data_IF_290141298029
#
_entry.id   IF_290141298029
#
_cell.length_a   1.000
_cell.length_b   1.000
_cell.length_c   1.000
_cell.angle_alpha   90.00
_cell.angle_beta   90.00
_cell.angle_gamma   90.00
#
_symmetry.space_group_name_H-M   'P 1'
#
loop_
_entity.id
_entity.type
_entity.pdbx_description
1 polymer ?
#
# COMPACT_ATOMS: atom_id res chain seq x y z
N UNK A 1 -22.65 13.85 -2.13
CA UNK A 1 -22.12 12.66 -2.18
C UNK A 1 -22.65 12.16 -3.94
N UNK A 2 -22.31 11.13 -4.12
CA UNK A 2 -21.83 10.97 -5.54
C UNK A 2 -22.45 9.39 -5.80
N UNK A 3 -23.76 9.03 -6.43
CA UNK A 3 -24.42 7.95 -6.83
C UNK A 3 -23.66 7.53 -8.02
N UNK A 4 -22.81 5.91 -7.32
CA UNK A 4 -21.95 5.41 -8.43
C UNK A 4 -22.27 4.27 -8.35
N UNK A 5 -21.98 3.34 -9.51
CA UNK A 5 -22.14 1.97 -9.20
C UNK A 5 -20.92 1.23 -9.28
N UNK A 6 -20.74 0.05 -9.27
CA UNK A 6 -19.74 -0.75 -8.58
C UNK A 6 -18.81 -0.40 -9.49
N UNK A 7 -19.28 -0.62 -10.65
CA UNK A 7 -18.42 -0.77 -11.96
C UNK A 7 -17.91 0.99 -12.18
N UNK A 8 -18.72 1.65 -12.18
CA UNK A 8 -18.09 3.01 -12.17
C UNK A 8 -17.20 3.45 -11.09
N UNK A 9 -16.83 3.46 -10.43
CA UNK A 9 -16.04 3.07 -9.29
C UNK A 9 -14.40 2.35 -9.89
N UNK A 10 -14.63 1.40 -10.40
CA UNK A 10 -13.38 1.21 -11.05
C UNK A 10 -12.81 1.64 -12.23
N UNK A 11 -13.66 1.86 -13.47
CA UNK A 11 -13.35 2.70 -14.55
C UNK A 11 -13.19 4.51 -13.96
N UNK A 12 -13.62 4.61 -13.13
CA UNK A 12 -12.83 6.10 -12.44
C UNK A 12 -11.78 6.05 -12.05
N UNK A 13 -11.32 5.02 -11.01
CA UNK A 13 -10.19 4.72 -10.60
C UNK A 13 -8.79 4.32 -11.62
N UNK A 14 -9.47 3.47 -12.83
CA UNK A 14 -7.72 3.78 -13.97
C UNK A 14 -7.96 5.13 -14.44
N UNK A 15 -9.35 5.81 -15.04
CA UNK A 15 -9.14 6.84 -15.33
C UNK A 15 -8.35 8.00 -14.82
N UNK A 16 -8.32 8.11 -13.01
CA UNK A 16 -7.57 9.30 -12.66
C UNK A 16 -6.01 8.59 -12.29
N UNK A 17 -6.00 7.09 -12.38
CA UNK A 17 -4.68 6.90 -12.55
C UNK A 17 -4.04 6.73 -13.82
N UNK A 18 -4.40 7.36 -14.91
CA UNK A 18 -3.78 7.02 -16.22
C UNK A 18 -3.72 9.17 -16.20
N UNK A 19 -5.16 9.84 -15.58
CA UNK A 19 -4.64 11.44 -15.28
C UNK A 19 -3.53 11.51 -14.61
N UNK A 20 -2.88 10.98 -13.17
CA UNK A 20 -2.25 11.04 -12.52
C UNK A 20 -0.84 11.18 -13.20
N UNK A 21 -0.49 9.75 -13.98
CA UNK A 21 0.16 9.50 -15.22
C UNK A 21 0.76 10.77 -15.67
N UNK A 22 -0.18 11.10 -16.29
CA UNK A 22 0.04 11.95 -17.53
C UNK A 22 0.18 13.18 -17.03
N UNK A 23 -0.41 13.80 -15.88
CA UNK A 23 -0.55 14.89 -15.21
C UNK A 23 0.34 15.08 -14.46
N UNK A 24 1.35 14.25 -13.62
CA UNK A 24 2.03 14.64 -12.66
C UNK A 24 3.50 13.44 -12.97
N UNK A 25 4.11 13.25 -14.19
CA UNK A 25 5.09 12.63 -14.58
C UNK A 25 6.49 12.25 -13.87
N UNK A 26 7.06 13.81 -13.94
CA UNK A 26 7.92 13.84 -12.86
C UNK A 26 7.96 13.30 -11.17
N UNK A 27 6.51 13.40 -10.66
CA UNK A 27 6.50 12.32 -9.40
C UNK A 27 6.65 10.87 -9.63
N UNK A 28 5.85 10.71 -10.85
CA UNK A 28 5.97 9.04 -10.83
C UNK A 28 6.98 8.42 -11.36
N UNK A 29 7.81 8.86 -11.95
CA UNK A 29 9.31 8.21 -12.23
C UNK A 29 10.34 9.36 -11.39
N UNK A 30 10.20 10.18 -10.69
CA UNK A 30 11.17 10.57 -9.26
C UNK A 30 10.99 9.39 -8.21
N UNK A 31 9.60 8.51 -8.17
CA UNK A 31 8.97 7.81 -7.19
C UNK A 31 9.71 6.30 -7.75
N UNK A 32 9.60 6.10 -8.71
CA UNK A 32 9.95 4.84 -9.44
C UNK A 32 11.28 4.40 -8.92
N UNK A 33 12.07 6.27 -9.53
CA UNK A 33 13.89 5.98 -9.60
C UNK A 33 14.15 5.30 -8.19
N UNK A 34 13.52 6.28 -7.23
CA UNK A 34 13.26 5.71 -5.17
C UNK A 34 13.44 4.25 -5.14
N UNK A 35 12.16 3.72 -5.58
CA UNK A 35 11.53 2.54 -5.33
C UNK A 35 12.97 1.57 -5.92
N UNK A 36 13.31 1.60 -7.24
CA UNK A 36 14.12 1.07 -7.90
C UNK A 36 15.43 0.69 -6.96
N UNK A 37 15.79 2.33 -6.74
CA UNK A 37 17.26 2.03 -5.54
C UNK A 37 17.06 1.60 -4.08
N UNK A 38 15.63 1.84 -3.93
CA UNK A 38 15.93 1.22 -2.92
C UNK A 38 15.29 -0.22 -2.36
N UNK A 39 14.69 -0.76 -3.57
CA UNK A 39 14.51 -1.89 -3.33
C UNK A 39 15.11 -3.13 -3.81
N UNK A 40 16.75 -2.69 -4.99
CA UNK A 40 18.05 -3.30 -5.43
C UNK A 40 18.99 -3.29 -3.87
N UNK A 41 18.92 -2.19 -2.70
CA UNK A 41 19.19 -2.16 -1.50
C UNK A 41 18.78 -3.09 -0.77
N UNK A 42 17.53 -3.31 -0.61
CA UNK A 42 16.95 -4.22 0.09
C UNK A 42 16.95 -5.32 -0.17
N UNK A 43 16.95 -5.60 -1.19
CA UNK A 43 17.49 -6.94 -2.05
C UNK A 43 18.59 -7.61 -1.91
N UNK A 44 20.19 -6.39 -2.21
CA UNK A 44 21.34 -7.08 -1.71
C UNK A 44 21.83 -7.10 -0.13
N UNK A 45 21.13 -7.17 0.80
CA UNK A 45 21.26 -7.11 1.74
C UNK A 45 20.69 -8.20 2.81
N UNK A 46 19.88 -9.04 1.74
CA UNK A 46 19.06 -10.07 2.63
C UNK A 46 19.84 -11.71 1.70
N UNK A 47 19.99 -12.82 3.01
CA UNK A 47 20.83 -13.80 2.23
C UNK A 47 20.22 -14.33 1.30
N UNK A 48 20.96 -15.01 0.38
CA UNK A 48 20.73 -16.34 -0.55
C UNK A 48 20.42 -17.30 -0.23
N UNK A 49 19.50 -17.72 -0.48
CA UNK A 49 18.78 -19.52 -0.17
C UNK A 49 19.86 -19.92 -0.74
N UNK A 50 21.01 -21.34 -0.09
CA UNK A 50 21.87 -22.32 -0.55
C UNK A 50 23.05 -21.35 -0.59
N UNK A 51 23.56 -20.26 -0.62
CA UNK A 51 25.00 -19.67 -0.05
C UNK A 51 25.36 -19.39 1.29
N UNK A 52 25.93 -20.47 1.78
CA UNK A 52 26.22 -20.56 3.58
C UNK A 52 27.09 -18.97 3.69
N UNK A 53 27.18 -18.18 3.12
CA UNK A 53 27.79 -16.80 3.67
C UNK A 53 26.57 -16.04 3.90
N UNK A 54 26.80 -15.38 5.58
CA UNK A 54 25.80 -14.62 5.89
C UNK A 54 26.38 -13.15 5.44
N UNK A 55 25.82 -12.27 4.98
CA UNK A 55 25.94 -10.90 4.46
C UNK A 55 26.78 -10.25 5.39
N UNK A 56 27.11 -9.07 5.28
CA UNK A 56 27.82 -8.06 6.24
C UNK A 56 26.53 -7.53 7.63
N UNK A 57 27.44 -7.89 8.43
CA UNK A 57 25.75 -6.59 9.28
C UNK A 57 25.77 -5.19 8.68
N UNK A 58 26.86 -4.63 8.55
CA UNK A 58 26.54 -3.44 7.09
C UNK A 58 25.33 -3.28 6.62
N UNK A 59 25.30 -4.45 5.37
CA UNK A 59 24.45 -4.71 4.26
C UNK A 59 23.02 -4.86 4.98
N UNK A 60 22.76 -6.02 5.94
CA UNK A 60 22.00 -5.95 6.78
C UNK A 60 21.17 -4.80 7.17
N UNK A 61 21.77 -4.20 8.12
CA UNK A 61 21.57 -2.50 8.72
C UNK A 61 20.75 -1.61 7.33
N UNK A 62 21.77 -1.56 6.21
CA UNK A 62 21.26 -1.16 4.67
C UNK A 62 20.16 -1.47 4.36
N UNK A 63 19.84 -2.68 4.32
CA UNK A 63 18.87 -3.02 3.25
C UNK A 63 17.55 -3.18 3.99
N UNK A 64 17.79 -2.62 6.03
CA UNK A 64 16.67 -2.43 6.46
C UNK A 64 16.58 -1.10 6.78
N UNK A 65 16.97 -0.24 6.63
CA UNK A 65 16.98 1.08 6.81
C UNK A 65 16.46 1.65 5.21
N UNK A 66 16.96 0.85 3.97
CA UNK A 66 16.27 0.76 2.08
C UNK A 66 14.81 0.43 2.66
N UNK A 67 14.36 -0.72 3.45
CA UNK A 67 12.71 -1.30 3.31
C UNK A 67 11.97 -0.08 4.10
N UNK A 68 12.74 0.50 5.36
CA UNK A 68 11.75 1.71 6.17
C UNK A 68 11.64 3.01 4.88
N UNK A 69 12.43 3.16 4.08
CA UNK A 69 12.90 4.50 3.70
C UNK A 69 11.43 4.08 2.28
N UNK A 70 11.39 2.93 1.65
CA UNK A 70 10.95 2.44 0.87
C UNK A 70 9.30 2.45 0.85
N UNK A 71 9.03 1.84 2.62
CA UNK A 71 7.47 2.23 3.03
C UNK A 71 7.39 3.55 3.53
N UNK A 72 8.39 4.75 3.83
CA UNK A 72 7.68 6.12 3.67
C UNK A 72 7.62 6.49 2.40
N UNK A 73 8.14 6.26 1.42
CA UNK A 73 7.96 6.91 -0.10
C UNK A 73 6.54 6.11 -0.78
N UNK A 74 6.31 4.87 -0.74
CA UNK A 74 5.07 4.36 -0.63
C UNK A 74 3.79 5.06 0.02
N UNK A 75 3.75 5.48 0.97
CA UNK A 75 3.13 6.16 2.58
C UNK A 75 2.61 7.72 1.47
N UNK A 76 3.72 8.54 1.52
CA UNK A 76 4.24 9.24 0.86
C UNK A 76 3.31 9.96 -0.79
N UNK A 77 3.72 9.02 -1.66
CA UNK A 77 3.26 8.79 -2.79
C UNK A 77 1.70 8.56 -2.96
N UNK A 78 1.24 7.48 -2.00
CA UNK A 78 0.00 7.36 -2.13
C UNK A 78 -1.22 8.32 -1.36
N UNK A 79 -0.26 8.84 -0.69
CA UNK A 79 -0.87 10.28 0.08
C UNK A 79 -1.56 11.60 -1.07
N UNK A 80 0.02 11.42 -2.10
CA UNK A 80 0.48 12.45 -3.19
C UNK A 80 -1.17 12.19 -4.39
N UNK A 81 -1.19 10.70 -4.14
CA UNK A 81 -2.41 10.47 -5.38
C UNK A 81 -4.05 10.82 -4.84
N UNK A 82 -3.67 10.74 -3.21
CA UNK A 82 -5.41 10.85 -2.74
C UNK A 82 -5.53 12.10 -3.14
N UNK A 83 -4.50 13.17 -3.01
CA UNK A 83 -4.71 14.65 -2.95
C UNK A 83 -5.16 14.77 -4.29
N UNK A 84 -4.34 14.52 -5.27
CA UNK A 84 -4.36 14.60 -6.92
C UNK A 84 -6.17 14.16 -7.05
N UNK A 85 -6.49 13.21 -6.97
CA UNK A 85 -8.05 12.65 -6.79
C UNK A 85 -9.09 13.62 -6.21
N UNK A 86 -8.40 13.58 -4.76
CA UNK A 86 -9.58 14.19 -3.63
C UNK A 86 -10.03 15.51 -4.06
N UNK A 87 -8.35 16.75 -4.27
CA UNK A 87 -8.42 18.19 -4.03
C UNK A 87 -7.84 18.60 -5.31
N UNK A 88 -7.41 17.90 -6.73
CA UNK A 88 -7.26 18.06 -7.72
C UNK A 88 -5.28 18.46 -7.80
N UNK A 89 -5.08 19.07 -6.07
CA UNK A 89 -3.90 18.96 -6.03
C UNK A 89 -2.66 18.47 -6.85
N UNK A 90 -1.96 18.85 -8.05
CA UNK A 90 -1.22 18.61 -8.92
C UNK A 90 1.09 18.08 -7.97
N UNK A 91 1.79 18.79 -8.36
CA UNK A 91 2.63 18.65 -7.80
C UNK A 91 3.41 19.15 -6.91
N UNK A 92 2.83 20.94 -6.68
CA UNK A 92 3.06 21.64 -5.74
C UNK A 92 1.56 21.67 -4.72
N UNK A 93 2.17 21.42 -3.48
CA UNK A 93 3.73 21.37 -3.04
C UNK A 93 3.59 20.27 -2.10
N UNK A 94 5.25 20.17 -2.72
CA UNK A 94 5.57 18.69 -2.47
C UNK A 94 5.29 17.79 -1.12
N UNK A 95 5.41 18.64 0.30
CA UNK A 95 4.81 18.45 1.52
C UNK A 95 3.57 19.32 1.77
N UNK A 96 2.19 18.82 1.75
CA UNK A 96 1.26 19.47 2.13
C UNK A 96 1.41 19.63 3.66
N UNK A 97 1.08 20.98 4.30
CA UNK A 97 1.09 21.43 5.64
C UNK A 97 2.42 20.81 6.49
N UNK A 98 3.03 20.94 5.81
CA UNK A 98 4.28 20.75 6.65
C UNK A 98 4.59 19.25 7.35
N UNK A 99 4.49 18.39 6.43
CA UNK A 99 3.98 16.85 6.50
C UNK A 99 3.61 16.11 8.01
N UNK A 100 2.51 17.02 8.36
CA UNK A 100 1.78 16.73 9.11
C UNK A 100 0.54 15.90 9.08
N UNK A 101 0.03 15.79 7.91
CA UNK A 101 -0.76 14.72 7.28
C UNK A 101 -0.18 13.34 6.94
N UNK A 102 1.30 13.15 7.02
CA UNK A 102 2.04 12.19 6.37
C UNK A 102 2.23 11.27 8.02
N UNK A 103 2.67 11.79 8.86
CA UNK A 103 2.77 12.06 9.84
C UNK A 103 1.83 11.31 10.89
N UNK A 104 0.80 11.50 10.55
CA UNK A 104 -1.10 10.98 10.63
C UNK A 104 -0.77 9.86 10.29
N UNK A 105 -0.67 9.45 9.13
CA UNK A 105 -0.42 8.44 8.33
C UNK A 105 0.46 6.91 8.88
N UNK A 106 1.68 7.94 8.78
CA UNK A 106 2.77 6.96 9.49
C UNK A 106 2.56 6.33 10.68
N UNK A 107 1.46 7.16 12.12
CA UNK A 107 1.46 6.99 13.08
C UNK A 107 0.61 6.24 13.23
N UNK A 108 -0.41 6.25 12.42
CA UNK A 108 -1.70 4.97 12.37
C UNK A 108 -0.99 3.70 11.94
N UNK A 109 0.02 3.64 10.95
CA UNK A 109 0.48 2.34 10.42
C UNK A 109 1.25 1.63 11.27
N UNK A 110 2.20 2.53 12.43
CA UNK A 110 2.61 2.05 13.42
C UNK A 110 1.92 1.55 14.38
N UNK A 111 1.18 2.35 15.00
CA UNK A 111 -0.04 1.70 15.74
C UNK A 111 -1.06 0.74 15.29
N UNK A 112 -0.87 0.26 13.73
CA UNK A 112 -1.92 -0.75 13.31
C UNK A 112 -1.19 -1.94 13.17
N UNK A 113 0.77 -1.83 12.86
CA UNK A 113 1.44 -2.47 12.52
C UNK A 113 1.67 -3.16 14.42
N UNK A 114 2.15 -2.58 15.68
CA UNK A 114 2.24 -3.13 16.59
C UNK A 114 1.09 -3.73 17.37
N UNK A 115 -0.13 -3.50 17.09
CA UNK A 115 -1.30 -4.11 17.22
C UNK A 115 -1.78 -5.05 16.53
N UNK A 116 -1.07 -5.29 15.22
CA UNK A 116 -1.04 -7.01 14.57
C UNK A 116 0.24 -7.40 15.08
N UNK A 117 1.14 -7.07 15.52
CA UNK A 117 2.27 -8.10 16.15
C UNK A 117 2.05 -8.57 17.37
N UNK A 118 1.60 -7.53 18.31
CA UNK A 118 0.65 -7.63 19.50
C UNK A 118 -0.43 -8.59 19.26
N UNK A 119 -1.04 -8.73 18.55
CA UNK A 119 -1.99 -9.69 18.12
C UNK A 119 -1.67 -11.07 18.17
N UNK A 120 -0.63 -11.33 17.21
CA UNK A 120 0.32 -12.61 15.93
C UNK A 120 0.94 -13.28 17.22
N UNK A 121 1.74 -12.23 18.36
CA UNK A 121 2.28 -12.80 19.86
C UNK A 121 1.20 -13.55 20.34
N UNK A 122 0.30 -12.94 21.12
CA UNK A 122 -0.54 -13.41 21.79
C UNK A 122 -1.50 -14.90 21.65
N UNK A 123 -1.22 -14.50 20.07
CA UNK A 123 -1.93 -16.33 19.12
C UNK A 123 -1.46 -17.52 19.81
N UNK A 124 0.20 -16.69 19.15
CA UNK A 124 1.15 -17.45 19.42
C UNK A 124 1.85 -18.15 20.48
N UNK A 125 1.21 -17.26 21.34
CA UNK A 125 1.74 -17.90 23.30
C UNK A 125 0.70 -18.83 23.64
N UNK A 126 -0.64 -18.49 23.16
CA UNK A 126 -1.82 -19.34 23.64
C UNK A 126 -1.92 -20.43 22.62
N UNK A 127 -2.09 -20.08 21.50
CA UNK A 127 -2.10 -21.92 20.45
C UNK A 127 -0.68 -22.92 20.41
N UNK A 128 -0.05 -21.77 21.11
CA UNK A 128 1.64 -22.68 20.89
C UNK A 128 1.49 -23.81 20.37
N UNK A 129 1.55 -23.58 18.22
CA UNK A 129 1.71 -24.49 17.27
C UNK A 129 2.68 -25.45 17.65
N UNK A 130 2.74 -26.67 17.90
CA UNK A 130 4.10 -27.77 17.70
C UNK A 130 3.75 -28.66 16.52
N UNK A 131 2.81 -27.67 15.73
CA UNK A 131 2.93 -28.59 13.73
C UNK A 131 3.10 -27.59 13.22
N UNK A 132 3.78 -27.88 11.72
CA UNK A 132 3.86 -26.79 11.24
C UNK A 132 2.47 -26.29 10.59
N UNK A 133 1.43 -26.91 10.38
CA UNK A 133 0.07 -26.88 10.36
C UNK A 133 -0.69 -26.00 10.74
N UNK A 134 0.01 -25.51 12.36
CA UNK A 134 -0.44 -24.97 13.56
C UNK A 134 -0.40 -23.55 12.93
N UNK A 135 1.30 -23.14 11.81
CA UNK A 135 1.50 -21.96 12.06
C UNK A 135 1.08 -21.54 10.40
N UNK A 136 0.53 -22.21 9.90
CA UNK A 136 0.38 -22.04 8.78
C UNK A 136 -1.35 -21.51 8.47
N UNK A 137 -1.92 -22.16 9.64
CA UNK A 137 -3.84 -21.77 10.04
C UNK A 137 -3.43 -20.44 11.03
N UNK A 138 -2.63 -20.70 12.02
CA UNK A 138 -2.31 -19.24 12.36
C UNK A 138 -2.45 -18.01 11.58
N UNK A 139 -1.40 -17.96 11.03
CA UNK A 139 -1.40 -16.95 10.12
C UNK A 139 -2.04 -16.68 8.83
N UNK A 140 -3.07 -17.63 8.74
CA UNK A 140 -4.07 -17.46 7.63
C UNK A 140 -5.29 -16.38 8.63
N UNK A 141 -5.46 -17.07 9.99
CA UNK A 141 -6.34 -16.30 10.85
C UNK A 141 -5.82 -14.92 10.69
N UNK A 142 -4.93 -14.95 11.59
CA UNK A 142 -3.96 -13.10 11.36
C UNK A 142 -4.33 -12.53 10.30
N UNK A 143 -4.02 -13.10 9.05
CA UNK A 143 -4.18 -12.80 7.35
C UNK A 143 -5.68 -12.27 7.46
N UNK A 144 -6.94 -12.91 7.76
CA UNK A 144 -8.10 -12.66 7.49
C UNK A 144 -8.67 -11.20 8.84
N UNK A 145 -8.28 -11.59 9.77
CA UNK A 145 -8.07 -10.39 10.70
C UNK A 145 -7.59 -9.26 9.99
N UNK A 146 -6.37 -9.22 9.78
CA UNK A 146 -5.42 -7.72 9.12
C UNK A 146 -6.13 -7.52 7.89
N UNK A 147 -6.79 -8.35 6.53
CA UNK A 147 -7.63 -7.86 5.90
C UNK A 147 -8.73 -6.94 5.98
N UNK A 148 -9.77 -7.82 7.32
CA UNK A 148 -10.61 -7.16 7.70
C UNK A 148 -10.65 -6.07 8.73
N UNK A 149 -9.45 -5.63 9.32
CA UNK A 149 -9.33 -4.70 10.01
C UNK A 149 -8.80 -3.16 8.90
N UNK A 150 -8.19 -3.58 8.00
CA UNK A 150 -7.57 -3.35 6.53
C UNK A 150 -8.40 -2.63 5.94
N UNK A 151 -9.87 -3.55 5.33
CA UNK A 151 -10.44 -2.80 4.26
C UNK A 151 -11.19 -1.81 5.29
N UNK A 152 -11.72 -2.15 6.73
CA UNK A 152 -12.29 -1.18 7.32
C UNK A 152 -12.21 0.01 7.75
N UNK A 153 -10.75 0.24 7.80
CA UNK A 153 -10.12 1.46 8.20
C UNK A 153 -9.36 1.94 6.70
N UNK A 154 -9.55 1.19 6.22
CA UNK A 154 -9.18 1.61 4.44
C UNK A 154 -9.84 3.22 3.94
N UNK A 155 -10.52 3.67 4.50
CA UNK A 155 -11.47 4.93 4.39
C UNK A 155 -10.65 6.34 5.32
N UNK A 156 -10.05 5.97 5.93
CA UNK A 156 -9.58 6.53 7.21
C UNK A 156 -8.16 7.16 6.34
N UNK A 157 -7.59 6.73 5.67
CA UNK A 157 -6.46 7.56 4.86
C UNK A 157 -6.55 7.68 4.03
N UNK A 158 -7.70 8.27 3.01
CA UNK A 158 -8.13 9.37 2.18
C UNK A 158 -9.08 10.54 2.93
N UNK A 159 -9.32 10.14 4.50
CA UNK A 159 -10.05 11.53 5.33
C UNK A 159 -8.62 12.29 6.14
N UNK A 160 -7.51 11.24 6.08
CA UNK A 160 -6.30 11.81 6.99
C UNK A 160 -5.15 12.62 5.34
N UNK A 161 -5.46 12.10 4.33
CA UNK A 161 -5.17 12.81 3.41
C UNK A 161 -5.35 14.21 3.01
N UNK A 162 -6.39 14.43 3.00
CA UNK A 162 -7.31 15.64 2.86
C UNK A 162 -6.75 16.95 3.92
N UNK A 163 -6.23 16.09 5.25
CA UNK A 163 -6.17 16.99 6.58
C UNK A 163 -7.39 16.99 7.27
N UNK A 164 -8.81 15.96 7.29
CA UNK A 164 -9.67 15.11 8.43
C UNK A 164 -9.14 14.94 9.77
N UNK A 165 -9.79 14.89 10.81
CA UNK A 165 -9.52 13.76 12.11
C UNK A 165 -9.44 12.57 11.92
N UNK A 166 -9.18 12.27 12.98
CA UNK A 166 -8.68 10.67 13.44
C UNK A 166 -9.94 9.96 14.11
N UNK A 167 -10.98 9.82 13.04
CA UNK A 167 -11.89 8.94 14.20
C UNK A 167 -12.39 7.67 13.43
N UNK A 168 -11.20 6.75 14.01
CA UNK A 168 -11.63 5.20 13.94
C UNK A 168 -13.15 5.03 13.91
N UNK A 169 -14.06 5.51 14.71
CA UNK A 169 -15.41 5.02 14.75
C UNK A 169 -16.21 5.18 13.53
N UNK A 170 -16.14 6.53 13.36
CA UNK A 170 -16.59 6.92 11.96
C UNK A 170 -16.31 6.38 10.59
N UNK A 171 -14.54 5.84 10.34
CA UNK A 171 -14.47 5.27 9.99
C UNK A 171 -15.09 3.60 9.60
N UNK A 172 -15.15 3.37 10.88
CA UNK A 172 -15.61 1.61 11.42
C UNK A 172 -17.31 1.70 10.71
N UNK A 173 -18.25 2.58 11.12
CA UNK A 173 -19.76 2.77 10.44
C UNK A 173 -19.77 3.02 9.28
N UNK A 174 -19.04 3.89 8.26
CA UNK A 174 -19.31 4.24 7.32
C UNK A 174 -18.92 3.26 6.22
N UNK A 175 -18.05 2.19 6.93
CA UNK A 175 -17.71 0.55 6.09
C UNK A 175 -18.49 -0.37 6.20
N UNK A 176 -19.35 -0.13 7.28
CA UNK A 176 -20.28 -1.19 7.78
C UNK A 176 -21.20 -0.88 6.77
N UNK A 177 -21.92 -2.42 6.26
CA UNK A 177 -22.81 -3.17 5.46
C UNK A 177 -21.92 -2.96 3.93
N UNK A 178 -20.60 -1.86 3.64
CA UNK A 178 -20.11 -2.09 2.38
C UNK A 178 -18.70 -2.99 2.34
N UNK A 179 -18.30 -3.70 3.26
CA UNK A 179 -17.16 -4.41 3.32
C UNK A 179 -16.80 -4.97 1.82
N UNK A 180 -17.99 -5.89 1.48
CA UNK A 180 -17.87 -6.69 -0.13
C UNK A 180 -17.17 -5.54 -0.93
N UNK A 181 -18.03 -4.36 -1.37
CA UNK A 181 -17.83 -3.32 -2.41
C UNK A 181 -16.45 -2.69 -2.22
N UNK A 182 -15.75 -2.70 -0.65
CA UNK A 182 -14.68 -1.97 -0.49
C UNK A 182 -13.92 -2.69 -1.18
N UNK A 183 -13.53 -3.91 -0.61
CA UNK A 183 -12.42 -5.12 -1.46
C UNK A 183 -13.07 -5.15 -2.58
N UNK A 184 -14.14 -5.64 -2.90
CA UNK A 184 -14.17 -5.98 -4.53
C UNK A 184 -13.71 -4.77 -5.24
N UNK A 185 -14.05 -3.65 -5.36
CA UNK A 185 -13.76 -2.71 -5.93
C UNK A 185 -11.98 -2.72 -6.20
N UNK A 186 -11.40 -2.57 -4.47
CA UNK A 186 -10.04 -2.27 -5.24
C UNK A 186 -9.27 -4.03 -5.90
N UNK A 187 -9.88 -4.87 -5.19
CA UNK A 187 -9.83 -6.16 -5.97
C UNK A 187 -9.45 -6.69 -7.49
N UNK A 188 -10.87 -6.08 -7.38
CA UNK A 188 -11.33 -5.93 -9.67
C UNK A 188 -10.28 -4.65 -9.93
N UNK A 189 -10.32 -3.45 -9.16
CA UNK A 189 -9.52 -2.58 -9.97
C UNK A 189 -7.34 -2.96 -9.76
N UNK A 190 -7.22 -3.91 -9.25
CA UNK A 190 -5.31 -4.40 -9.18
C UNK A 190 -5.88 -5.69 -9.83
N UNK A 191 -6.98 -6.42 -10.57
CA UNK A 191 -7.46 -8.22 -10.78
C UNK A 191 -6.02 -7.43 -12.41
N UNK A 192 -6.33 -6.63 -13.69
CA UNK A 192 -5.29 -6.56 -14.39
C UNK A 192 -3.90 -6.92 -14.12
N UNK A 193 -3.36 -6.31 -13.11
CA UNK A 193 -1.56 -5.83 -12.46
C UNK A 193 -1.78 -7.17 -12.04
N UNK A 194 -2.35 -8.18 -11.09
CA UNK A 194 -2.20 -9.60 -10.69
C UNK A 194 -2.02 -10.24 -11.69
N UNK A 195 -2.73 -10.18 -13.01
CA UNK A 195 -3.10 -11.19 -13.95
C UNK A 195 -1.12 -10.97 -15.00
N UNK A 196 -1.40 -9.81 -15.10
CA UNK A 196 -0.01 -9.31 -15.70
C UNK A 196 0.97 -10.27 -15.20
N UNK A 197 1.18 -9.93 -13.57
CA UNK A 197 2.13 -10.61 -12.52
C UNK A 197 2.16 -12.16 -12.21
N UNK A 198 1.54 -12.69 -12.51
CA UNK A 198 0.95 -14.27 -12.50
C UNK A 198 1.60 -14.65 -14.14
N UNK A 199 0.83 -13.77 -15.16
CA UNK A 199 1.54 -14.51 -16.52
C UNK A 199 2.70 -14.18 -16.54
N UNK A 200 3.56 -13.29 -16.08
CA UNK A 200 4.95 -13.10 -16.18
C UNK A 200 5.75 -14.24 -15.23
N UNK A 201 5.23 -14.35 -14.09
CA UNK A 201 6.32 -15.70 -13.41
C UNK A 201 5.79 -16.92 -13.68
N UNK A 202 5.02 -17.27 -14.74
CA UNK A 202 4.53 -18.24 -15.71
C UNK A 202 5.57 -18.41 -16.67
N UNK A 203 6.04 -17.13 -17.32
CA UNK A 203 6.73 -17.12 -18.19
C UNK A 203 8.45 -17.13 -18.02
N UNK A 204 8.61 -16.68 -16.64
CA UNK A 204 10.23 -17.05 -16.03
C UNK A 204 10.07 -18.76 -15.89
N UNK A 205 8.98 -19.23 -15.42
CA UNK A 205 9.42 -20.91 -15.12
C UNK A 205 9.45 -21.53 -16.36
N UNK A 206 8.34 -21.47 -17.43
CA UNK A 206 8.55 -21.92 -18.62
C UNK A 206 10.08 -21.33 -19.76
N UNK A 207 10.78 -20.18 -19.51
CA UNK A 207 11.64 -19.82 -20.12
C UNK A 207 12.73 -21.10 -19.38
N UNK A 208 12.71 -21.40 -18.17
CA UNK A 208 14.01 -21.90 -17.35
C UNK A 208 14.49 -21.61 -16.64
N UNK A 209 14.18 -20.18 -16.14
CA UNK A 209 14.77 -19.24 -15.12
C UNK A 209 14.59 -19.78 -13.39
N UNK A 210 16.00 -20.56 -13.32
CA UNK A 210 15.97 -21.11 -12.02
C UNK A 210 16.53 -19.67 -10.94
N UNK A 211 16.32 -20.53 -9.68
CA UNK A 211 16.16 -19.62 -8.62
C UNK A 211 17.87 -19.17 -8.92
N UNK A 212 18.75 -19.84 -8.78
CA UNK A 212 20.06 -19.47 -9.26
C UNK A 212 20.80 -18.91 -10.53
N UNK A 213 19.84 -18.64 -11.62
CA UNK A 213 20.06 -17.43 -12.19
C UNK A 213 19.74 -16.46 -12.36
N UNK A 214 18.91 -16.54 -10.93
CA UNK A 214 17.89 -14.86 -10.37
C UNK A 214 18.96 -14.18 -9.60
N UNK A 215 20.07 -15.20 -8.66
CA UNK A 215 21.42 -14.62 -7.84
C UNK A 215 22.05 -13.60 -8.87
N UNK A 216 22.25 -13.04 -10.38
CA UNK A 216 23.04 -12.51 -10.80
C UNK A 216 22.90 -10.94 -10.49
N UNK A 217 23.54 -9.51 -10.30
CA UNK A 217 23.25 -8.62 -10.51
C UNK A 217 22.52 -8.20 -11.67
N UNK A 218 22.69 -8.42 -12.68
CA UNK A 218 21.65 -7.68 -13.72
C UNK A 218 20.41 -8.30 -13.23
N UNK A 219 19.97 -9.81 -13.04
CA UNK A 219 18.36 -10.16 -12.12
C UNK A 219 17.96 -9.72 -11.22
N UNK A 220 18.88 -9.27 -10.49
CA UNK A 220 18.45 -8.26 -8.98
C UNK A 220 18.09 -7.03 -9.31
N UNK A 221 18.87 -6.36 -10.66
CA UNK A 221 18.29 -4.74 -10.99
C UNK A 221 16.91 -5.28 -12.00
N UNK A 222 17.10 -6.29 -13.10
CA UNK A 222 15.42 -6.33 -13.66
C UNK A 222 14.42 -6.41 -12.92
N UNK A 223 14.71 -7.43 -11.60
CA UNK A 223 13.64 -7.78 -10.70
C UNK A 223 13.21 -6.23 -10.24
N UNK A 224 14.30 -5.63 -9.35
CA UNK A 224 13.87 -4.11 -8.75
C UNK A 224 13.06 -3.20 -9.41
N UNK A 225 13.62 -3.22 -10.77
CA UNK A 225 12.60 -2.27 -11.68
C UNK A 225 11.55 -2.76 -11.68
N UNK A 226 11.25 -3.97 -12.41
CA UNK A 226 9.94 -4.67 -12.41
C UNK A 226 8.73 -4.49 -11.35
N UNK A 227 9.88 -5.07 -9.93
CA UNK A 227 8.56 -4.64 -8.78
C UNK A 227 8.28 -3.42 -8.76
N UNK A 228 9.36 -2.61 -9.19
CA UNK A 228 8.98 -1.16 -8.80
C UNK A 228 7.44 -0.39 -10.16
N UNK A 229 7.43 -1.13 -10.53
CA UNK A 229 6.78 -0.73 -11.94
C UNK A 229 5.38 -1.28 -11.32
N UNK A 230 5.09 -2.81 -10.90
CA UNK A 230 4.23 -3.15 -10.35
C UNK A 230 3.73 -2.55 -8.81
N UNK A 231 4.61 -1.91 -8.22
CA UNK A 231 4.51 -1.34 -7.07
C UNK A 231 3.91 -0.45 -6.86
N UNK A 232 4.59 0.73 -7.80
CA UNK A 232 3.69 1.85 -8.40
C UNK A 232 2.48 1.92 -8.62
N UNK A 233 2.33 1.24 -10.10
CA UNK A 233 1.05 0.72 -10.43
C UNK A 233 -0.42 0.68 -9.77
N UNK A 234 0.36 -0.79 -8.71
CA UNK A 234 -0.86 -1.39 -8.09
C UNK A 234 -0.98 -0.14 -6.71
N UNK A 235 -0.15 1.02 -5.98
CA UNK A 235 -0.53 2.05 -5.45
C UNK A 235 -1.25 2.84 -6.09
N UNK A 236 -0.85 3.64 -7.01
CA UNK A 236 -1.47 4.79 -8.12
C UNK A 236 -3.09 3.61 -7.94
N UNK A 237 -3.50 2.62 -8.46
CA UNK A 237 -5.22 1.98 -8.78
C UNK A 237 -5.99 1.72 -7.64
N UNK A 238 -4.57 1.67 -6.64
CA UNK A 238 -5.77 0.78 -4.91
C UNK A 238 -5.95 2.51 -4.47
N UNK A 239 -4.92 3.46 -4.57
CA UNK A 239 -5.34 4.78 -4.00
C UNK A 239 -6.09 5.25 -4.59
N UNK A 240 -6.43 5.70 -5.84
CA UNK A 240 -7.45 6.29 -6.88
C UNK A 240 -8.57 5.68 -6.72
N UNK A 241 -8.67 4.00 -6.27
CA UNK A 241 -9.99 3.40 -6.22
C UNK A 241 -10.48 3.46 -4.84
N UNK A 242 -9.52 4.06 -3.65
CA UNK A 242 -9.87 4.36 -2.37
C UNK A 242 -10.47 5.78 -2.23
N UNK A 243 -10.11 6.60 -3.12
CA UNK A 243 -10.53 8.10 -3.34
C UNK A 243 -11.73 8.20 -4.04
N UNK A 244 -12.26 7.23 -4.84
CA UNK A 244 -13.19 7.00 -5.11
C UNK A 244 -14.46 6.61 -4.04
N UNK A 245 -14.04 5.18 -3.39
CA UNK A 245 -14.81 4.79 -2.46
C UNK A 245 -14.69 5.57 -1.32
N UNK A 246 -13.95 6.33 -0.83
CA UNK A 246 -14.31 7.57 0.05
C UNK A 246 -15.49 8.78 -0.22
N UNK A 247 -15.47 9.13 -1.91
CA UNK A 247 -15.98 9.70 -2.22
C UNK A 247 -17.89 9.53 -2.21
N UNK A 248 -17.81 7.98 -2.07
CA UNK A 248 -19.30 7.49 -1.94
C UNK A 248 -19.58 6.79 -0.81
N UNK A 249 -18.60 6.84 -0.39
CA UNK A 249 -19.20 6.54 1.15
C UNK A 249 -18.88 6.77 2.31
N UNK A 250 -17.61 7.66 2.45
CA UNK A 250 -17.48 8.76 3.64
C UNK A 250 -18.44 10.10 4.27
N UNK A 251 -19.71 9.21 4.66
CA UNK A 251 -20.60 10.40 5.25
C UNK A 251 -20.57 11.07 6.78
N UNK A 252 -19.78 10.19 7.67
CA UNK A 252 -19.67 10.80 8.62
C UNK A 252 -18.00 11.58 8.99
N UNK A 253 -17.39 10.44 8.35
CA UNK A 253 -16.04 10.94 8.14
C UNK A 253 -15.87 12.96 6.90
N UNK A 254 -16.76 12.69 6.08
CA UNK A 254 -16.69 14.57 5.22
C UNK A 254 -16.84 15.40 6.31
N UNK A 255 -18.11 15.17 6.95
CA UNK A 255 -19.10 16.15 7.52
C UNK A 255 -18.20 16.63 8.95
N UNK A 256 -17.67 15.80 9.57
CA UNK A 256 -16.11 16.27 10.92
C UNK A 256 -15.24 16.46 10.16
N UNK A 257 -15.20 17.07 8.90
CA UNK A 257 -13.80 18.04 8.12
C UNK A 257 -14.51 19.16 8.45
N UNK A 258 -15.45 19.36 7.43
CA UNK A 258 -15.96 20.62 7.26
C UNK A 258 -16.28 21.43 8.64
N UNK A 259 -16.53 20.92 9.89
CA UNK A 259 -16.88 22.22 11.20
C UNK A 259 -15.45 22.34 11.28
N UNK A 260 -14.39 21.86 10.78
CA UNK A 260 -12.96 22.22 11.50
C UNK A 260 -12.19 23.30 10.13
N UNK A 261 -12.19 23.23 9.18
CA UNK A 261 -12.11 24.26 7.94
C UNK A 261 -12.89 25.72 8.25
N UNK A 262 -13.98 25.74 9.04
CA UNK A 262 -15.08 26.88 9.06
C UNK A 262 -14.09 27.35 10.61
N UNK A 263 -12.96 26.55 10.90
CA UNK A 263 -11.93 26.59 12.86
C UNK A 263 -10.90 27.75 12.39
N UNK A 264 -10.53 27.10 11.05
CA UNK A 264 -9.04 27.41 10.93
C UNK A 264 -8.89 28.76 9.86
N UNK A 265 -10.07 29.11 9.44
CA UNK A 265 -10.17 30.17 8.66
C UNK A 265 -10.57 31.18 9.94
#
# INVERSE_FOLDING_TARGET
MQQMTFMECVKCAWKSAGEALTRMPALVLGTFVAYAVLGWLGLAGRPVPGEGEMPSAGLVLAANLASILNALVYIWFTLKIYRFVLLEERTTPLMAAGAKPLARIVGLGLVMMLALVGIAAALWLVLRPRHEGGVAFLSLIVGVIWVFIGVRLSLLYPSLAIGGRFALGAAWRDSRGHFWSLLGVSCVAALPLLVCGVLALLGLGIAGVTPETVQTPAWFTALAIGQSVVNIAFAMLTSTALAWLYRRYANELASGGDAQTARSL
#
